data_IF_909865283648
#
_entry.id   IF_909865283648
#
_cell.length_a   1.000
_cell.length_b   1.000
_cell.length_c   1.000
_cell.angle_alpha   90.00
_cell.angle_beta   90.00
_cell.angle_gamma   90.00
#
_symmetry.space_group_name_H-M   'P 1'
#
loop_
_entity.id
_entity.type
_entity.pdbx_description
1 polymer ?
#
# COMPACT_ATOMS: atom_id res chain seq x y z
N UNK A 1 -24.42 16.04 -17.18
CA UNK A 1 -23.48 15.57 -16.98
C UNK A 1 -22.37 15.85 -16.03
N UNK A 2 -22.72 15.09 -14.89
CA UNK A 2 -21.99 15.16 -13.89
C UNK A 2 -19.98 15.08 -14.34
N UNK A 3 -19.14 15.68 -14.03
CA UNK A 3 -17.55 15.80 -14.52
C UNK A 3 -16.99 14.89 -13.69
N UNK A 4 -17.41 13.57 -13.80
CA UNK A 4 -16.68 12.65 -13.13
C UNK A 4 -14.53 13.41 -12.95
N UNK A 5 -14.52 12.55 -11.28
CA UNK A 5 -12.86 13.32 -11.48
C UNK A 5 -12.00 12.24 -11.86
N UNK A 6 -11.55 12.68 -12.94
CA UNK A 6 -10.16 12.17 -13.40
C UNK A 6 -8.76 12.64 -12.77
N UNK A 7 -7.60 11.59 -12.33
CA UNK A 7 -6.53 12.44 -11.97
C UNK A 7 -6.01 12.87 -12.80
N UNK A 8 -4.80 13.81 -12.59
CA UNK A 8 -4.32 14.61 -13.69
C UNK A 8 -3.03 14.01 -14.27
N UNK A 9 -3.14 13.19 -15.23
CA UNK A 9 -1.73 12.58 -15.95
C UNK A 9 -2.43 12.06 -17.33
N UNK A 10 -1.08 12.15 -17.73
CA UNK A 10 -0.98 11.60 -19.72
C UNK A 10 0.13 10.47 -19.50
N UNK A 11 -0.62 9.70 -20.51
CA UNK A 11 -0.13 8.45 -20.89
C UNK A 11 1.02 8.19 -22.13
N UNK A 12 2.68 8.91 -21.57
CA UNK A 12 3.47 8.57 -22.30
C UNK A 12 4.20 7.40 -23.05
N UNK A 13 5.08 7.51 -23.98
CA UNK A 13 5.69 6.66 -24.85
C UNK A 13 6.45 5.67 -24.06
N UNK A 14 6.83 6.52 -22.75
CA UNK A 14 7.94 5.95 -22.16
C UNK A 14 6.94 4.75 -20.81
N UNK A 15 6.03 5.51 -20.55
CA UNK A 15 5.14 4.27 -19.63
C UNK A 15 4.59 3.49 -20.86
N UNK A 16 3.94 3.45 -21.90
CA UNK A 16 3.45 2.34 -22.66
C UNK A 16 4.95 1.24 -23.20
N UNK A 17 6.02 1.69 -23.43
CA UNK A 17 7.22 0.66 -23.37
C UNK A 17 7.44 0.40 -21.80
N UNK A 18 7.58 0.46 -21.07
CA UNK A 18 7.92 -0.08 -19.93
C UNK A 18 6.38 -1.29 -19.18
N UNK A 19 5.08 -0.61 -19.58
CA UNK A 19 4.05 -1.74 -19.32
C UNK A 19 4.29 -2.85 -20.49
N UNK A 20 4.84 -2.59 -21.51
CA UNK A 20 4.96 -3.48 -22.55
C UNK A 20 5.79 -4.75 -22.06
N UNK A 21 7.42 -4.26 -21.29
CA UNK A 21 8.12 -4.93 -20.75
C UNK A 21 7.80 -5.76 -19.97
N UNK A 22 7.10 -4.93 -18.88
CA UNK A 22 6.58 -5.99 -17.62
C UNK A 22 5.67 -6.84 -18.09
N UNK A 23 4.56 -6.47 -19.09
CA UNK A 23 3.85 -7.70 -19.49
C UNK A 23 4.31 -8.69 -20.14
N UNK A 24 5.10 -8.43 -20.87
CA UNK A 24 6.30 -9.93 -21.75
C UNK A 24 7.13 -10.37 -20.38
N UNK A 25 7.83 -9.95 -19.05
CA UNK A 25 8.18 -10.84 -18.14
C UNK A 25 7.45 -11.11 -17.34
N UNK A 26 6.24 -10.97 -17.16
CA UNK A 26 5.21 -11.88 -16.11
C UNK A 26 4.84 -12.79 -17.31
N UNK A 27 4.48 -12.65 -18.42
CA UNK A 27 4.33 -13.79 -19.70
C UNK A 27 5.53 -14.93 -19.24
N UNK A 28 6.62 -14.69 -19.58
CA UNK A 28 7.30 -15.42 -19.21
C UNK A 28 7.69 -16.05 -17.95
N UNK A 29 7.10 -15.77 -16.70
CA UNK A 29 7.44 -16.33 -15.39
C UNK A 29 6.25 -16.99 -15.39
N UNK A 30 5.21 -16.65 -15.97
CA UNK A 30 3.90 -17.76 -15.57
C UNK A 30 3.79 -18.52 -16.61
N UNK A 31 4.91 -18.46 -17.78
CA UNK A 31 5.13 -19.79 -18.36
C UNK A 31 6.43 -20.88 -17.84
N UNK A 32 6.83 -20.61 -16.68
CA UNK A 32 7.41 -21.45 -15.79
C UNK A 32 6.61 -21.86 -14.51
N UNK A 33 5.82 -23.05 -14.91
CA UNK A 33 4.95 -23.66 -14.05
C UNK A 33 5.63 -24.14 -12.60
N UNK A 34 6.74 -24.23 -12.57
CA UNK A 34 7.72 -24.48 -11.55
C UNK A 34 7.47 -23.54 -10.72
N UNK A 35 7.75 -22.45 -10.64
CA UNK A 35 7.37 -21.30 -9.95
C UNK A 35 5.94 -21.18 -9.23
N UNK A 36 5.31 -21.86 -9.29
CA UNK A 36 4.46 -21.50 -8.61
C UNK A 36 3.86 -22.84 -7.50
N UNK A 37 4.72 -23.75 -7.31
CA UNK A 37 5.23 -24.78 -6.72
C UNK A 37 6.30 -24.47 -5.62
N UNK A 38 6.67 -23.28 -5.32
CA UNK A 38 7.81 -23.27 -4.17
C UNK A 38 6.75 -22.37 -3.23
N UNK A 39 6.50 -22.31 -2.20
CA UNK A 39 6.24 -21.80 -1.35
C UNK A 39 7.18 -21.43 -0.16
N UNK A 40 8.11 -21.96 0.11
CA UNK A 40 9.45 -21.45 0.69
C UNK A 40 10.00 -19.99 0.14
N UNK A 41 10.11 -20.06 -1.58
CA UNK A 41 10.09 -18.77 -1.79
C UNK A 41 9.30 -17.47 -1.83
N UNK A 42 7.81 -17.83 -1.71
CA UNK A 42 6.98 -17.02 -1.41
C UNK A 42 7.17 -16.58 -0.64
N UNK A 43 7.41 -17.74 0.83
CA UNK A 43 7.06 -16.98 2.30
C UNK A 43 8.24 -15.83 2.05
N UNK A 44 9.27 -16.32 1.68
CA UNK A 44 11.04 -15.31 1.79
C UNK A 44 10.64 -13.71 1.48
N UNK A 45 10.17 -14.02 0.00
CA UNK A 45 9.79 -13.18 -0.59
C UNK A 45 8.76 -11.93 -0.04
N UNK A 46 7.65 -12.82 0.72
CA UNK A 46 7.15 -12.19 1.38
C UNK A 46 7.59 -11.20 2.75
N UNK A 47 8.26 -12.20 3.68
CA UNK A 47 9.07 -11.42 4.22
C UNK A 47 9.80 -10.24 4.23
N UNK A 48 10.65 -10.74 2.98
CA UNK A 48 11.83 -9.65 2.39
C UNK A 48 10.88 -8.31 2.49
N UNK A 49 9.37 -8.51 1.54
CA UNK A 49 8.37 -7.14 1.13
C UNK A 49 8.04 -6.91 2.52
N UNK A 50 7.52 -7.17 3.75
CA UNK A 50 7.47 -6.50 4.43
C UNK A 50 8.27 -5.83 5.80
N UNK A 51 9.84 -6.61 5.22
CA UNK A 51 10.50 -5.91 6.12
C UNK A 51 11.32 -4.44 5.47
N UNK A 52 11.36 -4.78 4.01
CA UNK A 52 11.08 -3.44 3.59
C UNK A 52 10.38 -2.27 3.64
N UNK A 53 8.93 -2.51 3.37
CA UNK A 53 7.66 -2.07 3.52
C UNK A 53 8.07 -1.18 5.34
N UNK A 54 8.38 -1.72 6.33
CA UNK A 54 8.62 -0.97 7.78
C UNK A 54 9.82 -0.65 7.50
N UNK A 55 11.06 -1.05 7.50
CA UNK A 55 11.75 -0.53 7.13
C UNK A 55 11.94 1.26 6.55
N UNK A 56 10.75 1.40 5.63
CA UNK A 56 10.96 2.51 4.42
C UNK A 56 10.46 3.99 6.51
N UNK A 57 9.42 2.87 7.20
CA UNK A 57 9.01 3.67 7.99
C UNK A 57 9.86 3.49 9.08
N UNK A 58 11.30 3.53 9.19
CA UNK A 58 12.06 3.64 10.55
C UNK A 58 11.40 2.62 11.30
N UNK A 59 11.20 1.58 11.32
CA UNK A 59 10.90 0.59 11.87
C UNK A 59 12.41 -0.27 12.00
N UNK A 60 12.84 -0.15 12.96
CA UNK A 60 14.71 -0.82 13.07
C UNK A 60 14.99 -2.37 12.95
N UNK A 61 13.66 -3.30 13.39
CA UNK A 61 13.89 -4.35 12.94
C UNK A 61 14.75 -5.10 12.11
N UNK A 62 15.96 -5.78 11.99
CA UNK A 62 16.35 -6.74 11.48
C UNK A 62 15.70 -7.51 10.76
N UNK A 63 15.87 -8.01 9.36
CA UNK A 63 15.10 -9.01 8.31
C UNK A 63 15.34 -10.27 8.86
N UNK A 64 16.11 -10.83 10.05
CA UNK A 64 16.30 -11.89 11.04
C UNK A 64 14.94 -11.69 12.04
N UNK A 65 15.12 -10.73 12.82
CA UNK A 65 13.95 -10.31 13.75
C UNK A 65 12.88 -10.33 13.20
N UNK A 66 12.56 -9.78 12.11
CA UNK A 66 11.03 -9.86 11.33
C UNK A 66 10.81 -10.94 10.72
N UNK A 67 11.80 -12.37 10.24
CA UNK A 67 11.64 -13.43 10.06
C UNK A 67 11.43 -13.78 11.49
N UNK A 68 12.03 -13.86 12.41
CA UNK A 68 11.70 -14.60 13.84
C UNK A 68 10.50 -14.41 15.02
N UNK A 69 9.68 -13.12 14.54
CA UNK A 69 8.39 -12.43 14.84
C UNK A 69 7.34 -12.89 14.46
N UNK A 70 7.48 -13.45 12.44
CA UNK A 70 6.20 -14.12 11.70
C UNK A 70 6.33 -15.97 12.24
N UNK A 71 7.86 -16.32 12.97
CA UNK A 71 8.00 -17.78 12.74
C UNK A 71 7.37 -18.19 14.76
N UNK A 72 6.62 -16.73 15.39
CA UNK A 72 6.19 -16.55 16.65
C UNK A 72 7.22 -16.86 17.60
N UNK A 73 8.82 -16.32 17.01
CA UNK A 73 9.68 -16.67 18.60
C UNK A 73 9.59 -15.22 19.35
N UNK A 74 10.57 -15.60 20.18
CA UNK A 74 10.72 -14.21 21.03
C UNK A 74 11.90 -13.09 20.85
N UNK A 75 11.66 -11.95 20.54
CA UNK A 75 12.75 -11.10 19.86
C UNK A 75 12.46 -10.20 20.56
N UNK A 76 13.83 -9.42 21.19
CA UNK A 76 14.24 -8.19 21.89
C UNK A 76 13.90 -7.35 20.71
N UNK A 77 13.17 -6.11 20.84
CA UNK A 77 13.23 -4.92 20.32
C UNK A 77 12.10 -3.92 20.82
N UNK A 78 11.29 -2.84 20.35
CA UNK A 78 10.32 -2.00 21.00
C UNK A 78 9.02 -2.87 20.51
N UNK A 79 8.43 -2.77 21.36
CA UNK A 79 7.04 -3.29 21.20
C UNK A 79 6.07 -3.05 20.48
N UNK A 80 5.97 -1.71 20.16
CA UNK A 80 5.48 -1.21 18.58
C UNK A 80 5.89 -1.43 17.55
N UNK A 81 6.98 -1.86 17.35
CA UNK A 81 7.51 -2.24 15.70
C UNK A 81 7.50 -3.65 15.96
N UNK A 82 7.52 -4.20 16.74
CA UNK A 82 7.19 -5.80 17.12
C UNK A 82 5.94 -6.46 16.74
N UNK A 83 4.66 -4.89 16.79
CA UNK A 83 3.43 -5.22 16.77
C UNK A 83 3.16 -5.08 15.07
N UNK A 84 3.81 -3.81 14.74
CA UNK A 84 3.94 -3.78 13.24
C UNK A 84 4.59 -4.96 12.28
N UNK A 85 5.26 -5.58 12.90
CA UNK A 85 5.83 -6.80 11.88
C UNK A 85 4.45 -7.59 11.66
N UNK A 86 3.86 -7.66 13.12
CA UNK A 86 2.68 -8.97 12.94
C UNK A 86 1.40 -8.50 12.32
N UNK A 87 1.23 -7.06 12.36
CA UNK A 87 0.10 -6.57 11.39
C UNK A 87 0.57 -6.99 10.39
N UNK A 88 1.60 -5.96 9.64
CA UNK A 88 2.19 -6.34 8.34
C UNK A 88 1.96 -7.63 7.75
N UNK A 89 2.44 -9.00 8.62
CA UNK A 89 1.95 -10.06 8.12
C UNK A 89 0.94 -10.88 7.96
N UNK A 90 -0.09 -10.35 9.10
CA UNK A 90 -1.52 -10.03 8.53
C UNK A 90 -1.96 -9.74 7.46
N UNK A 91 -1.86 -8.69 7.33
CA UNK A 91 -2.51 -7.71 6.44
C UNK A 91 -1.68 -7.98 4.95
N UNK A 92 -0.71 -8.80 4.76
CA UNK A 92 -0.29 -9.34 3.70
C UNK A 92 -0.65 -10.82 3.59
N UNK A 93 -0.76 -11.29 4.09
CA UNK A 93 -1.70 -12.62 4.36
C UNK A 93 -2.91 -12.87 4.04
N UNK A 94 -3.80 -11.24 3.86
CA UNK A 94 -4.89 -10.95 3.64
C UNK A 94 -5.13 -10.69 2.24
N UNK A 95 -4.48 -10.55 1.47
CA UNK A 95 -4.60 -9.71 0.11
C UNK A 95 -5.74 -10.24 -0.32
N UNK A 96 -5.52 -11.97 -0.49
CA UNK A 96 -6.77 -12.24 -1.48
C UNK A 96 -8.38 -12.30 -0.97
N UNK A 97 -8.48 -11.30 0.30
CA UNK A 97 -9.81 -10.87 1.05
C UNK A 97 -10.29 -9.74 0.92
N UNK A 98 -9.35 -8.94 0.01
CA UNK A 98 -9.58 -7.51 -0.45
C UNK A 98 -9.87 -7.24 -1.70
N UNK A 99 -10.68 -6.72 -1.76
CA UNK A 99 -11.05 -6.13 -3.30
C UNK A 99 -10.48 -4.78 -3.64
N UNK A 100 -9.77 -4.74 -4.26
CA UNK A 100 -9.00 -3.29 -4.85
C UNK A 100 -10.12 -2.61 -5.23
N UNK A 101 -10.89 -2.11 -5.53
CA UNK A 101 -12.03 -1.44 -5.84
C UNK A 101 -13.32 -1.04 -5.14
N UNK A 102 -12.91 -1.73 -3.61
CA UNK A 102 -13.73 -1.25 -2.40
C UNK A 102 -13.02 -0.19 -1.50
N UNK A 103 -13.60 1.21 -1.43
CA UNK A 103 -13.27 1.81 -0.12
C UNK A 103 -13.12 1.00 1.18
N UNK A 104 -14.07 0.12 1.43
CA UNK A 104 -14.58 -0.70 2.95
C UNK A 104 -13.35 -1.06 3.25
N UNK A 105 -12.67 -1.72 2.13
CA UNK A 105 -11.87 -2.92 2.41
C UNK A 105 -10.31 -2.14 2.55
N UNK A 106 -10.08 -1.14 1.79
CA UNK A 106 -9.17 -0.63 2.01
C UNK A 106 -8.59 -0.24 3.40
N UNK A 107 -10.42 0.65 4.17
CA UNK A 107 -10.36 1.22 5.73
C UNK A 107 -9.96 -0.25 6.62
N UNK A 108 -10.46 -1.36 6.09
CA UNK A 108 -10.33 -2.94 7.01
C UNK A 108 -9.14 -2.99 6.79
N UNK A 109 -7.80 -3.29 5.65
CA UNK A 109 -6.62 -2.93 5.63
C UNK A 109 -5.89 -2.51 6.18
N UNK A 110 -6.32 -1.11 6.47
CA UNK A 110 -5.56 -0.41 7.12
C UNK A 110 -5.64 -0.67 8.89
N UNK A 111 -7.00 -1.15 8.80
CA UNK A 111 -7.50 -1.43 10.05
C UNK A 111 -6.55 -2.78 11.05
N UNK A 112 -5.81 -3.44 10.24
CA UNK A 112 -5.36 -4.47 10.27
C UNK A 112 -4.03 -4.31 10.59
N UNK A 113 -3.58 -3.01 9.54
CA UNK A 113 -2.15 -2.81 9.60
C UNK A 113 -1.77 -2.09 10.53
N UNK A 114 -2.65 -0.93 11.03
CA UNK A 114 -2.33 -0.16 12.35
C UNK A 114 -2.94 -0.67 13.83
N UNK A 115 -3.09 -2.00 13.62
CA UNK A 115 -3.84 -2.49 15.23
C UNK A 115 -3.07 -2.31 16.08
N UNK A 116 -3.56 -1.83 17.50
CA UNK A 116 -2.56 -1.40 18.63
C UNK A 116 -1.30 -0.16 18.11
N UNK A 117 -1.14 -0.01 17.11
CA UNK A 117 -0.14 0.89 16.98
C UNK A 117 -0.18 2.42 16.48
N UNK A 118 -1.77 2.67 16.13
CA UNK A 118 -3.04 3.63 16.07
C UNK A 118 -3.84 3.89 16.89
N UNK A 119 -4.38 5.35 17.13
CA UNK A 119 -5.54 5.12 17.52
C UNK A 119 -6.74 5.10 16.45
N UNK A 120 -6.45 6.07 15.43
CA UNK A 120 -7.38 6.07 14.09
C UNK A 120 -7.35 4.77 13.44
N UNK A 121 -7.01 3.53 13.80
CA UNK A 121 -6.86 2.48 13.45
C UNK A 121 -8.47 2.02 12.21
N UNK A 122 -8.53 1.78 10.80
CA UNK A 122 -9.65 1.74 9.94
C UNK A 122 -10.00 2.65 9.99
N UNK A 123 -9.48 4.05 10.27
CA UNK A 123 -10.67 5.42 9.98
C UNK A 123 -9.93 6.81 9.08
N UNK A 124 -10.18 7.53 8.68
CA UNK A 124 -9.42 8.80 7.91
C UNK A 124 -9.61 9.47 9.23
N UNK A 125 -8.13 10.44 8.54
CA UNK A 125 -7.62 10.83 9.78
C UNK A 125 -8.81 12.57 9.96
N UNK A 126 -9.13 12.89 10.72
CA UNK A 126 -9.61 14.50 11.44
C UNK A 126 -8.91 15.17 11.85
N UNK A 127 -7.29 15.41 11.90
CA UNK A 127 -6.73 16.56 11.61
C UNK A 127 -5.47 16.76 10.54
N UNK A 128 -4.89 17.76 10.08
CA UNK A 128 -4.09 18.40 9.12
C UNK A 128 -2.50 17.33 9.31
N UNK A 129 -2.77 17.22 8.03
CA UNK A 129 -1.46 16.14 8.04
C UNK A 129 -0.13 16.95 6.79
N UNK A 130 1.03 16.50 7.23
CA UNK A 130 2.01 16.76 6.09
C UNK A 130 3.29 16.32 6.12
N UNK A 131 3.94 16.28 5.55
CA UNK A 131 5.56 15.69 5.25
C UNK A 131 6.72 16.73 5.52
N UNK A 132 7.28 16.45 6.70
CA UNK A 132 8.45 17.67 7.23
C UNK A 132 9.91 17.10 6.72
N UNK A 133 11.10 17.55 6.75
CA UNK A 133 12.43 17.29 6.88
C UNK A 133 12.77 18.32 7.22
N UNK A 134 12.84 18.08 8.54
CA UNK A 134 13.43 18.53 9.68
C UNK A 134 11.97 19.78 9.49
N UNK A 135 12.34 21.32 9.74
CA UNK A 135 12.02 22.66 9.69
C UNK A 135 11.21 22.80 8.68
N UNK A 136 11.50 22.10 7.90
CA UNK A 136 10.80 22.61 6.58
C UNK A 136 9.67 21.96 6.23
N UNK A 137 8.76 22.58 5.42
CA UNK A 137 7.76 21.80 5.20
C UNK A 137 7.80 21.13 3.47
N UNK A 138 7.68 19.99 3.41
CA UNK A 138 7.92 19.82 2.03
C UNK A 138 6.30 19.39 1.31
N UNK A 139 5.37 18.68 1.98
CA UNK A 139 4.42 18.58 1.50
C UNK A 139 2.97 18.89 2.08
N UNK A 140 2.09 19.63 2.29
CA UNK A 140 0.88 19.91 2.88
C UNK A 140 -0.27 19.04 2.53
N UNK A 141 -0.59 18.47 3.23
CA UNK A 141 -1.99 17.15 3.07
C UNK A 141 -3.39 18.46 2.44
N UNK A 142 -4.12 17.59 1.92
CA UNK A 142 -6.10 17.97 1.79
C UNK A 142 -6.08 18.62 3.04
N UNK A 143 -6.90 19.45 3.36
CA UNK A 143 -7.91 19.35 4.60
C UNK A 143 -8.63 18.52 4.70
N UNK A 144 -8.59 18.19 6.44
CA UNK A 144 -9.13 16.65 6.72
C UNK A 144 -10.47 16.28 6.39
N UNK A 145 -11.36 17.50 6.38
CA UNK A 145 -12.86 17.69 5.86
C UNK A 145 -13.17 17.21 4.49
N UNK A 146 -11.84 17.25 3.40
CA UNK A 146 -12.22 17.07 1.98
C UNK A 146 -11.87 15.35 1.65
N UNK A 147 -10.89 14.61 2.75
CA UNK A 147 -10.57 13.68 3.00
C UNK A 147 -11.27 12.49 2.38
N UNK A 148 -12.65 12.39 2.90
CA UNK A 148 -13.85 11.63 2.14
C UNK A 148 -14.03 11.68 1.28
N UNK A 149 -14.62 13.34 0.25
CA UNK A 149 -14.81 13.44 -0.85
C UNK A 149 -13.54 12.66 -1.57
N UNK A 150 -12.72 13.70 -1.65
CA UNK A 150 -11.28 12.78 -2.43
C UNK A 150 -11.10 11.37 -2.58
N UNK A 151 -11.01 10.33 -1.24
CA UNK A 151 -11.11 9.31 -1.58
C UNK A 151 -12.26 8.73 -2.37
N UNK A 152 -13.68 8.84 -2.13
CA UNK A 152 -14.88 8.41 -2.69
C UNK A 152 -14.74 8.72 -4.68
N UNK A 153 -13.88 9.77 -4.66
CA UNK A 153 -13.67 10.36 -5.91
C UNK A 153 -12.70 9.59 -6.51
N UNK A 154 -11.51 9.12 -6.12
CA UNK A 154 -10.53 8.45 -6.63
C UNK A 154 -10.88 6.73 -6.72
N UNK A 155 -11.81 6.44 -5.60
CA UNK A 155 -12.43 4.73 -5.64
C UNK A 155 -13.19 4.96 -6.91
N UNK A 156 -14.57 6.03 -7.13
CA UNK A 156 -15.30 6.03 -8.18
C UNK A 156 -14.48 5.95 -9.19
N UNK A 157 -13.47 7.07 -9.97
CA UNK A 157 -12.30 6.72 -10.76
C UNK A 157 -11.78 5.60 -11.34
N UNK A 158 -11.28 4.89 -10.15
CA UNK A 158 -10.62 3.55 -10.01
C UNK A 158 -11.58 2.57 -11.08
N UNK A 159 -12.92 2.86 -10.48
CA UNK A 159 -14.07 1.42 -10.61
C UNK A 159 -14.67 1.80 -12.41
N UNK A 160 -14.53 3.14 -12.71
CA UNK A 160 -15.40 3.71 -14.24
C UNK A 160 -14.45 4.01 -15.20
N UNK A 161 -13.12 4.33 -14.85
CA UNK A 161 -12.05 4.07 -16.13
C UNK A 161 -11.59 2.96 -16.35
N UNK A 162 -12.15 2.57 -17.59
CA UNK A 162 -12.01 1.12 -18.57
C UNK A 162 -11.09 1.55 -19.34
N UNK A 163 -10.13 2.88 -19.18
CA UNK A 163 -9.55 3.03 -20.60
C UNK A 163 -8.00 2.95 -20.13
N UNK A 164 -7.61 3.21 -18.83
CA UNK A 164 -6.27 3.07 -18.43
C UNK A 164 -5.84 1.72 -18.16
N UNK A 165 -4.47 1.64 -18.73
CA UNK A 165 -4.02 0.06 -18.25
C UNK A 165 -4.16 -0.01 -16.79
N UNK A 166 -4.15 -1.34 -16.06
CA UNK A 166 -4.17 -1.52 -15.40
C UNK A 166 -2.68 -1.04 -13.89
N UNK A 167 -1.62 -1.64 -14.97
CA UNK A 167 -0.74 -0.95 -14.32
C UNK A 167 -0.41 0.46 -14.38
N UNK A 168 -0.53 1.21 -15.07
CA UNK A 168 -0.73 2.40 -14.90
C UNK A 168 -1.74 2.52 -13.99
N UNK A 169 -3.50 2.34 -14.01
CA UNK A 169 -4.16 2.92 -12.85
C UNK A 169 -3.60 2.50 -11.60
N UNK A 170 -2.91 1.61 -10.98
CA UNK A 170 -2.42 1.59 -10.06
C UNK A 170 -1.24 2.16 -9.50
N UNK A 171 -0.14 2.67 -10.52
CA UNK A 171 0.62 3.48 -9.97
C UNK A 171 0.01 5.19 -9.97
N UNK A 172 -1.03 5.16 -10.62
CA UNK A 172 -1.75 6.72 -10.33
C UNK A 172 -2.94 6.41 -9.39
N UNK A 173 -3.52 5.48 -8.77
CA UNK A 173 -4.04 5.42 -7.55
C UNK A 173 -3.39 5.40 -6.59
N UNK A 174 -1.98 4.70 -6.56
CA UNK A 174 -0.97 4.81 -5.56
C UNK A 174 -0.45 6.45 -4.85
N UNK A 175 0.06 7.41 -6.32
CA UNK A 175 0.17 8.26 -5.89
C UNK A 175 -0.95 9.54 -5.79
N UNK A 176 -2.04 9.51 -6.34
CA UNK A 176 -3.11 10.32 -5.78
C UNK A 176 -3.51 9.91 -4.09
N UNK A 177 -3.32 8.60 -3.53
CA UNK A 177 -3.91 8.20 -2.42
C UNK A 177 -2.46 8.80 -1.40
N UNK A 178 -1.68 8.45 -1.65
CA UNK A 178 -0.59 9.63 -1.10
C UNK A 178 -0.24 11.06 -0.77
N UNK A 179 -0.74 11.10 -2.33
CA UNK A 179 -1.26 12.90 -1.99
C UNK A 179 -2.23 13.30 -1.52
N UNK A 180 -3.43 12.66 -1.18
CA UNK A 180 -4.32 12.51 -0.50
C UNK A 180 -3.73 12.05 1.55
N UNK A 181 -3.22 11.50 0.97
CA UNK A 181 -2.74 11.27 2.49
C UNK A 181 -3.79 11.03 3.65
N UNK A 182 -4.54 10.07 3.46
CA UNK A 182 -6.24 10.05 3.99
C UNK A 182 -5.97 9.57 5.58
N UNK A 183 -4.97 9.14 6.15
CA UNK A 183 -4.80 8.36 8.01
C UNK A 183 -3.71 9.28 8.43
N UNK A 184 -4.20 9.05 9.60
CA UNK A 184 -3.09 9.98 10.62
C UNK A 184 -1.65 9.02 10.72
N UNK A 185 -1.54 7.76 10.21
CA UNK A 185 -0.64 7.01 10.13
C UNK A 185 -0.62 5.84 9.28
N UNK A 186 0.45 5.24 8.57
CA UNK A 186 -0.26 4.33 7.94
C UNK A 186 -0.27 4.10 6.65
N UNK A 187 -0.39 5.71 6.14
CA UNK A 187 -0.16 5.76 4.16
C UNK A 187 1.01 5.15 3.75
N UNK A 188 1.93 5.03 3.89
CA UNK A 188 2.99 4.39 2.99
C UNK A 188 2.56 3.03 3.03
N UNK A 189 2.84 2.30 4.14
CA UNK A 189 2.19 1.02 4.58
C UNK A 189 0.94 0.56 3.23
N UNK A 190 0.11 1.09 3.90
CA UNK A 190 -1.32 0.76 3.22
C UNK A 190 -1.08 0.93 1.61
N UNK A 191 -0.52 2.26 0.66
CA UNK A 191 -0.19 2.56 -0.49
C UNK A 191 0.80 1.21 -1.30
N UNK A 192 1.29 0.50 -0.33
CA UNK A 192 2.74 -0.21 -0.71
C UNK A 192 1.72 -1.82 -1.19
N UNK A 193 0.81 -1.77 0.17
CA UNK A 193 0.11 -3.03 0.13
C UNK A 193 -0.50 -2.96 -0.64
N UNK A 194 -1.81 -1.96 -1.29
CA UNK A 194 -2.78 -2.20 -1.92
C UNK A 194 -2.36 -2.29 -3.57
N UNK A 195 -1.14 -2.04 -3.86
CA UNK A 195 -0.24 -2.20 -5.11
C UNK A 195 -0.18 -3.76 -5.38
N UNK A 196 -0.39 -4.16 -4.36
CA UNK A 196 -1.03 -5.80 -4.67
C UNK A 196 -2.11 -6.67 -4.23
N UNK A 197 -3.00 -5.94 -4.08
CA UNK A 197 -4.69 -6.16 -4.36
C UNK A 197 -4.96 -5.55 -5.82
#
# INVERSE_FOLDING_TARGET
DDIMYKPPFDITNKMLNLSISITEKIGLINSFSSLKRMPVLRKNNKIKSIHSSLAIEANSLSLSQVKDVIDGKVVLGPKKEIQEVKNAYLAYSSLNTFDGYLEEDLLRAHSIMTYLTCDESGKYRNHGEGVFDGDKVIFVAPPENMVPALMNDLFEWLKKDNDTPILIKSCVFHYEFVFIHPFGDGNGRIARLWQNV
#
